data_IF_459748939414
#
_entry.id   IF_459748939414
#
_cell.length_a   1.000
_cell.length_b   1.000
_cell.length_c   1.000
_cell.angle_alpha   90.00
_cell.angle_beta   90.00
_cell.angle_gamma   90.00
#
_symmetry.space_group_name_H-M   'P 1'
#
loop_
_entity.id
_entity.type
_entity.pdbx_description
1 polymer ?
#
# COMPACT_ATOMS: atom_id res chain seq x y z
N UNK A 1 25.98 0.64 11.86
CA UNK A 1 25.07 0.37 10.58
C UNK A 1 23.96 0.87 10.68
N UNK A 2 23.34 2.06 10.10
CA UNK A 2 21.96 2.54 10.12
C UNK A 2 21.08 1.56 9.24
N UNK A 3 19.84 1.01 10.26
CA UNK A 3 19.13 0.08 10.05
C UNK A 3 17.92 0.86 9.65
N UNK A 4 16.67 0.52 8.68
CA UNK A 4 15.84 1.12 8.37
C UNK A 4 14.54 -0.21 8.53
N UNK A 5 13.77 -0.23 9.56
CA UNK A 5 12.43 -1.32 10.06
C UNK A 5 11.83 -0.48 8.90
N UNK A 6 10.88 -1.46 8.43
CA UNK A 6 9.72 -1.48 7.34
C UNK A 6 8.89 -2.69 8.03
N UNK A 7 7.71 -1.92 8.27
CA UNK A 7 6.17 -2.89 8.79
C UNK A 7 5.24 -2.77 7.71
N UNK A 8 4.35 -3.74 7.73
CA UNK A 8 3.60 -3.95 6.89
C UNK A 8 2.34 -3.57 8.12
N UNK A 9 1.20 -3.05 7.82
CA UNK A 9 0.07 -3.08 9.06
C UNK A 9 -1.31 -3.89 9.55
N UNK A 10 -1.85 -4.24 8.21
CA UNK A 10 -3.06 -4.87 8.67
C UNK A 10 -2.23 -6.60 8.74
N UNK A 11 -2.74 -7.15 9.62
CA UNK A 11 -2.40 -8.33 9.89
C UNK A 11 -0.71 -8.52 10.77
N UNK A 12 -0.15 -7.45 10.39
CA UNK A 12 0.82 -7.31 10.91
C UNK A 12 1.71 -6.73 12.61
N UNK A 13 1.50 -4.91 12.12
CA UNK A 13 1.77 -4.34 12.83
C UNK A 13 0.33 -4.11 13.70
N UNK A 14 -1.06 -3.92 13.20
CA UNK A 14 -2.24 -3.45 13.82
C UNK A 14 -2.68 -4.97 14.34
N UNK A 15 -3.55 -4.43 15.11
CA UNK A 15 -4.41 -5.30 16.11
C UNK A 15 -5.31 -6.07 14.88
N UNK A 16 -6.24 -7.19 15.49
CA UNK A 16 -7.00 -7.89 14.71
C UNK A 16 -8.68 -6.89 14.23
N UNK A 17 -8.73 -5.84 15.14
CA UNK A 17 -9.70 -4.71 14.96
C UNK A 17 -9.17 -3.37 13.86
N UNK A 18 -7.99 -4.00 13.33
CA UNK A 18 -7.73 -3.05 12.77
C UNK A 18 -6.90 -1.69 13.04
N UNK A 19 -6.74 -1.45 14.58
CA UNK A 19 -6.21 -0.60 15.24
C UNK A 19 -4.62 -0.11 16.23
N UNK A 20 -3.96 0.37 15.85
CA UNK A 20 -2.33 0.36 16.14
C UNK A 20 -2.85 0.72 18.10
N UNK A 21 -1.88 -0.56 18.31
CA UNK A 21 -1.82 -0.15 20.07
C UNK A 21 -1.45 0.92 20.73
N UNK A 22 -1.77 1.33 21.39
CA UNK A 22 -1.24 2.42 22.39
C UNK A 22 0.11 2.45 23.01
N UNK A 23 0.23 1.36 22.99
CA UNK A 23 1.65 0.89 24.01
C UNK A 23 2.73 1.12 22.85
N UNK A 24 2.20 0.40 21.36
CA UNK A 24 2.80 0.19 20.35
C UNK A 24 3.19 1.76 19.85
N UNK A 25 2.25 2.16 19.17
CA UNK A 25 2.36 4.11 19.22
C UNK A 25 3.25 4.81 20.21
N UNK A 26 3.51 4.91 21.47
CA UNK A 26 4.22 5.18 22.57
C UNK A 26 5.53 4.82 21.76
N UNK A 27 6.02 3.62 21.95
CA UNK A 27 6.99 2.39 21.69
C UNK A 27 7.95 3.08 20.75
N UNK A 28 7.32 3.51 19.16
CA UNK A 28 7.37 3.87 18.02
C UNK A 28 7.63 5.54 18.03
N UNK A 29 7.43 5.98 19.15
CA UNK A 29 7.73 7.66 18.80
C UNK A 29 9.05 7.36 20.03
N UNK A 30 9.34 6.56 20.85
CA UNK A 30 10.25 7.02 21.60
C UNK A 30 11.71 6.51 20.55
N UNK A 31 11.65 5.54 19.92
CA UNK A 31 12.47 5.09 18.71
C UNK A 31 12.87 5.90 17.94
N UNK A 32 11.79 6.34 17.13
CA UNK A 32 11.59 7.37 15.97
C UNK A 32 12.50 8.74 16.75
N UNK A 33 11.63 9.14 17.91
CA UNK A 33 12.26 10.29 18.60
C UNK A 33 14.11 9.93 18.40
N UNK A 34 14.56 9.04 19.07
CA UNK A 34 16.01 8.75 19.39
C UNK A 34 16.87 8.40 18.00
N UNK A 35 15.89 9.00 16.68
CA UNK A 35 16.73 7.99 15.24
C UNK A 35 16.82 6.75 14.91
N UNK A 36 15.79 5.86 15.42
CA UNK A 36 15.53 4.34 14.89
C UNK A 36 15.11 4.65 13.33
N UNK A 37 15.33 4.37 12.89
CA UNK A 37 14.63 4.68 11.66
C UNK A 37 13.47 3.95 11.30
N UNK A 38 12.13 4.19 10.97
CA UNK A 38 10.72 3.40 10.90
C UNK A 38 9.76 3.92 9.99
N UNK A 39 9.89 2.99 9.09
CA UNK A 39 8.26 3.24 8.12
C UNK A 39 7.23 1.97 8.11
N UNK A 40 6.05 2.44 7.68
CA UNK A 40 5.04 1.51 6.85
C UNK A 40 4.72 1.63 5.39
N UNK A 41 4.68 -0.17 5.14
CA UNK A 41 4.20 -0.24 3.73
C UNK A 41 2.84 -0.88 3.90
N UNK A 42 1.77 -0.32 3.44
CA UNK A 42 0.25 -0.25 3.45
C UNK A 42 -0.25 -0.59 1.87
N UNK A 43 -1.47 -1.78 1.99
CA UNK A 43 -2.25 -1.64 0.93
C UNK A 43 -3.05 -0.21 0.99
N UNK A 44 -3.60 0.13 2.01
CA UNK A 44 -4.01 1.26 2.35
C UNK A 44 -3.70 2.69 1.23
N UNK A 45 -4.96 3.38 1.36
CA UNK A 45 -4.65 5.14 0.59
C UNK A 45 -4.15 5.64 1.76
N UNK A 46 -3.97 6.89 1.41
CA UNK A 46 -3.40 8.21 2.99
C UNK A 46 -4.42 8.13 3.50
N UNK A 47 -6.10 8.54 3.26
CA UNK A 47 -7.55 8.52 4.22
C UNK A 47 -7.57 7.49 5.08
N UNK A 48 -7.71 6.30 4.61
CA UNK A 48 -7.59 5.02 4.98
C UNK A 48 -5.95 4.63 6.41
N UNK A 49 -4.80 5.34 5.72
CA UNK A 49 -3.89 5.24 6.55
C UNK A 49 -3.66 5.76 8.07
N UNK A 50 -3.83 7.33 7.87
CA UNK A 50 -3.60 8.27 8.52
C UNK A 50 -4.47 8.19 9.71
N UNK A 51 -5.54 8.17 9.98
CA UNK A 51 -6.35 7.87 10.90
C UNK A 51 -5.78 6.59 11.87
N UNK A 52 -5.31 5.90 11.21
CA UNK A 52 -5.04 4.50 11.98
C UNK A 52 -3.72 5.04 12.74
N UNK A 53 -2.90 5.60 11.42
CA UNK A 53 -1.49 6.24 12.23
C UNK A 53 -1.27 7.86 13.26
N UNK A 54 -2.74 8.45 13.41
CA UNK A 54 -2.76 9.38 14.13
C UNK A 54 -1.84 9.78 15.26
N UNK A 55 -1.50 8.23 16.17
CA UNK A 55 -0.86 8.89 17.26
C UNK A 55 0.83 7.72 16.99
N UNK A 56 0.86 8.25 16.16
CA UNK A 56 2.57 8.40 15.78
C UNK A 56 2.90 10.15 15.12
N UNK A 57 4.00 10.23 15.69
CA UNK A 57 4.55 11.50 15.79
C UNK A 57 5.45 11.44 14.36
N UNK A 58 5.15 12.16 13.09
CA UNK A 58 5.87 11.64 11.90
C UNK A 58 7.42 12.39 11.73
N UNK A 59 6.78 14.09 13.06
CA UNK A 59 8.05 15.28 12.86
C UNK A 59 9.32 14.63 13.73
N UNK A 60 9.57 13.06 14.10
CA UNK A 60 10.39 12.35 14.47
C UNK A 60 11.67 12.36 13.42
N UNK A 61 12.71 12.80 13.90
CA UNK A 61 13.83 12.59 13.10
C UNK A 61 13.88 10.59 12.51
N UNK A 62 13.46 10.11 13.27
CA UNK A 62 13.13 8.70 12.97
C UNK A 62 12.60 8.13 11.89
N UNK A 63 11.60 9.31 11.33
CA UNK A 63 10.13 8.74 10.63
C UNK A 63 10.60 9.07 9.23
N UNK A 64 10.64 7.96 8.72
CA UNK A 64 10.76 7.89 6.82
C UNK A 64 9.27 7.92 6.14
N UNK A 65 9.14 8.28 5.25
CA UNK A 65 8.05 8.29 4.32
C UNK A 65 6.94 7.24 4.21
N UNK A 66 5.98 7.01 4.27
CA UNK A 66 5.09 5.79 4.23
C UNK A 66 4.79 5.52 3.22
N UNK A 67 4.83 4.55 2.55
CA UNK A 67 4.39 3.07 1.50
C UNK A 67 3.15 3.31 1.12
N UNK A 68 2.20 3.70 0.65
CA UNK A 68 0.61 3.68 0.56
C UNK A 68 0.58 2.73 -0.79
N UNK A 69 -0.68 2.10 -0.90
CA UNK A 69 -1.54 1.52 -2.05
C UNK A 69 -0.20 0.02 -2.67
N UNK A 70 0.37 -0.44 -1.76
CA UNK A 70 1.20 -1.20 -2.22
C UNK A 70 2.25 -0.86 -3.13
N UNK A 71 3.03 0.49 -2.01
CA UNK A 71 4.45 0.71 -2.99
C UNK A 71 3.71 1.96 -3.96
N UNK A 72 2.91 2.01 -4.76
CA UNK A 72 2.50 2.96 -5.81
C UNK A 72 2.72 4.54 -5.19
N UNK A 73 2.69 4.79 -4.22
CA UNK A 73 3.38 6.04 -3.67
C UNK A 73 3.74 6.08 -2.31
N UNK A 74 4.41 6.54 -2.02
CA UNK A 74 5.65 7.39 -1.07
C UNK A 74 5.33 8.66 -0.20
N UNK A 75 4.56 8.40 0.68
CA UNK A 75 4.33 10.13 1.21
C UNK A 75 4.96 10.31 2.47
N UNK A 76 5.73 11.71 2.65
CA UNK A 76 6.23 12.32 4.06
C UNK A 76 4.54 12.64 4.57
N UNK A 77 4.84 11.38 5.73
CA UNK A 77 3.30 11.86 6.23
C UNK A 77 2.88 13.62 7.28
N UNK A 78 4.67 14.31 7.90
CA UNK A 78 4.83 15.09 8.52
C UNK A 78 5.20 16.53 7.35
N UNK A 79 5.35 16.47 6.48
CA UNK A 79 4.85 17.22 5.65
C UNK A 79 3.91 17.00 4.62
N UNK A 80 2.88 16.49 4.49
CA UNK A 80 1.75 15.92 3.78
C UNK A 80 2.01 15.77 2.18
N UNK A 81 3.11 15.91 2.02
CA UNK A 81 3.67 15.59 0.28
C UNK A 81 3.74 14.37 -0.08
N UNK A 82 3.64 13.84 -1.16
CA UNK A 82 4.18 12.75 -2.16
C UNK A 82 5.64 12.69 -2.76
N UNK A 83 6.23 11.93 -1.91
CA UNK A 83 8.22 12.08 -2.35
C UNK A 83 8.06 11.25 -3.63
N UNK A 84 7.15 9.83 -3.85
CA UNK A 84 7.49 9.38 -4.61
C UNK A 84 5.69 8.99 -5.16
N UNK A 85 5.21 8.56 -6.55
CA UNK A 85 4.65 8.54 -7.32
C UNK A 85 4.56 7.73 -8.36
N UNK A 86 4.18 6.05 -8.27
CA UNK A 86 4.30 5.19 -9.79
C UNK A 86 3.13 5.11 -10.56
N UNK A 87 3.35 5.38 -11.62
CA UNK A 87 2.28 5.78 -12.67
C UNK A 87 2.24 4.89 -13.66
N UNK A 88 1.14 4.85 -14.24
CA UNK A 88 1.05 4.54 -15.71
C UNK A 88 1.51 5.07 -16.70
N UNK A 89 2.16 4.32 -17.80
CA UNK A 89 2.35 5.16 -19.15
C UNK A 89 0.97 5.70 -19.75
N UNK A 90 0.58 6.96 -20.42
CA UNK A 90 -0.44 7.01 -20.92
C UNK A 90 -1.29 5.92 -21.81
N UNK A 91 -0.22 5.55 -22.69
CA UNK A 91 -0.40 4.14 -23.41
C UNK A 91 -0.99 3.02 -22.34
N UNK A 92 -0.54 2.91 -22.01
CA UNK A 92 -0.71 1.61 -20.84
C UNK A 92 -1.93 1.83 -20.09
N UNK A 93 -2.13 3.05 -19.69
CA UNK A 93 -3.27 3.36 -18.88
C UNK A 93 -4.60 3.18 -19.91
N UNK A 94 -4.08 3.71 -21.05
CA UNK A 94 -5.58 3.71 -22.02
C UNK A 94 -5.78 2.16 -22.61
N UNK A 95 -4.89 1.38 -22.74
CA UNK A 95 -4.92 -0.15 -22.80
C UNK A 95 -5.60 -0.47 -21.86
N UNK A 96 -5.67 -0.33 -20.65
CA UNK A 96 -6.01 -1.62 -19.57
C UNK A 96 -7.56 -0.88 -19.22
N UNK A 97 -7.51 0.72 -19.13
CA UNK A 97 -9.05 0.91 -19.63
C UNK A 97 -9.54 0.32 -20.46
N UNK A 98 -9.38 0.00 -21.58
CA UNK A 98 -9.98 0.06 -23.02
C UNK A 98 -10.66 -1.75 -22.74
N UNK A 99 -9.28 -2.44 -22.21
CA UNK A 99 -9.40 -4.06 -21.92
C UNK A 99 -10.62 -4.32 -20.89
N UNK A 100 -9.96 -3.65 -19.35
CA UNK A 100 -11.41 -3.47 -18.22
C UNK A 100 -13.03 -3.72 -18.61
N UNK A 101 -12.81 -2.55 -19.45
CA UNK A 101 -14.27 -1.84 -19.54
C UNK A 101 -15.03 -3.02 -21.13
N UNK A 102 -14.50 -3.80 -21.70
CA UNK A 102 -14.52 -4.80 -21.71
C UNK A 102 -15.64 -5.99 -21.11
N UNK A 103 -15.53 -6.13 -19.86
CA UNK A 103 -15.51 -7.28 -18.77
C UNK A 103 -16.61 -6.73 -17.82
N UNK A 104 -16.76 -5.37 -17.76
CA UNK A 104 -17.40 -4.76 -16.58
C UNK A 104 -16.23 -2.65 -16.62
N UNK A 105 -16.83 -2.51 -15.16
CA UNK A 105 -16.38 -1.00 -14.79
C UNK A 105 -15.51 -0.97 -13.87
N UNK A 106 -14.22 -0.61 -14.16
CA UNK A 106 -13.43 0.01 -13.66
C UNK A 106 -13.49 1.09 -12.68
N UNK A 107 -13.25 1.04 -11.32
CA UNK A 107 -12.48 2.10 -10.50
C UNK A 107 -11.04 2.87 -11.36
N UNK A 108 -10.93 3.91 -11.23
CA UNK A 108 -9.69 4.26 -11.87
C UNK A 108 -9.52 5.63 -10.96
N UNK A 109 -8.08 5.58 -10.37
CA UNK A 109 -7.27 5.94 -9.54
C UNK A 109 -6.37 7.21 -10.10
N UNK A 110 -6.30 8.27 -9.89
CA UNK A 110 -5.73 9.50 -10.80
C UNK A 110 -4.81 10.12 -9.52
N UNK A 111 -3.52 10.14 -10.00
CA UNK A 111 -3.20 11.15 -8.78
C UNK A 111 -2.71 12.53 -9.46
N UNK A 112 -3.51 13.55 -9.38
CA UNK A 112 -2.64 15.15 -9.64
C UNK A 112 -2.08 15.72 -8.29
N UNK A 113 -0.83 16.30 -7.98
CA UNK A 113 -0.40 16.87 -7.14
C UNK A 113 -0.28 18.38 -7.35
N UNK A 114 -1.15 19.02 -8.43
CA UNK A 114 -1.39 20.34 -8.30
C UNK A 114 -2.45 20.57 -8.14
N UNK A 115 -3.28 19.39 -8.32
CA UNK A 115 -4.72 19.95 -7.61
C UNK A 115 -5.37 18.97 -6.72
N UNK A 116 -4.86 18.94 -5.61
CA UNK A 116 -5.35 18.28 -4.64
C UNK A 116 -6.95 18.71 -3.84
N UNK A 117 -7.79 16.99 -4.19
CA UNK A 117 -9.16 17.45 -3.64
C UNK A 117 -9.28 16.95 -2.27
N UNK A 118 -9.75 17.96 -1.44
CA UNK A 118 -9.69 17.79 0.10
C UNK A 118 -8.43 17.30 0.83
N UNK A 119 -7.67 18.07 0.29
CA UNK A 119 -5.90 17.97 0.48
C UNK A 119 -5.81 16.76 0.35
N UNK A 120 -5.81 16.18 -0.34
CA UNK A 120 -5.54 14.54 -0.93
C UNK A 120 -5.44 15.00 -2.81
N UNK A 121 -4.56 14.76 -2.95
CA UNK A 121 -3.64 14.70 -4.70
C UNK A 121 -3.96 13.35 -5.14
N UNK A 122 -4.44 12.10 -4.69
CA UNK A 122 -5.08 11.08 -4.59
C UNK A 122 -6.58 10.99 -4.76
N UNK A 123 -7.25 11.25 -5.84
CA UNK A 123 -8.83 11.23 -6.04
C UNK A 123 -9.42 9.56 -6.92
N UNK A 124 -10.75 9.22 -7.35
CA UNK A 124 -10.98 8.02 -7.13
C UNK A 124 -12.15 8.32 -8.16
N UNK A 125 -12.15 7.84 -9.52
CA UNK A 125 -12.65 8.02 -10.85
C UNK A 125 -13.78 6.70 -11.17
N UNK A 126 -14.82 7.06 -11.93
CA UNK A 126 -15.75 5.90 -12.07
C UNK A 126 -16.90 6.44 -13.29
N UNK A 127 -16.88 5.39 -14.57
CA UNK A 127 -17.81 5.86 -15.42
C UNK A 127 -19.53 5.60 -15.42
N UNK A 128 -19.00 4.16 -14.48
CA UNK A 128 -20.72 3.81 -14.15
C UNK A 128 -20.63 2.94 -13.14
N UNK A 129 -21.50 2.72 -12.20
CA UNK A 129 -21.32 1.85 -10.90
C UNK A 129 -22.74 0.34 -11.29
N UNK A 130 -21.73 -0.20 -12.28
CA UNK A 130 -22.15 -0.92 -13.32
C UNK A 130 -23.16 -2.59 -12.44
N UNK A 131 -22.20 -2.38 -10.63
CA UNK A 131 -23.10 -3.40 -10.05
C UNK A 131 -23.20 -3.02 -8.54
N UNK A 132 -23.73 -3.92 -7.79
CA UNK A 132 -24.21 -3.72 -6.17
C UNK A 132 -23.01 -3.67 -5.87
N UNK A 133 -21.58 -4.53 -6.12
CA UNK A 133 -20.89 -4.69 -5.38
C UNK A 133 -19.84 -2.80 -5.41
N UNK A 134 -19.82 -2.57 -6.61
CA UNK A 134 -19.10 -1.13 -6.79
C UNK A 134 -19.88 -0.18 -6.20
N UNK A 135 -21.32 -0.48 -5.98
CA UNK A 135 -22.23 0.84 -5.05
C UNK A 135 -21.63 0.84 -3.86
N UNK A 136 -21.40 -0.77 -2.78
CA UNK A 136 -21.27 -0.46 -1.67
C UNK A 136 -19.62 -0.10 -1.22
N UNK A 137 -18.92 -0.47 -2.16
CA UNK A 137 -17.56 -0.73 -2.32
C UNK A 137 -17.22 1.23 -2.33
N UNK A 138 -17.68 2.17 -3.13
CA UNK A 138 -18.01 3.34 -3.15
C UNK A 138 -18.40 3.62 -1.84
N UNK A 139 -19.79 3.05 -1.11
CA UNK A 139 -20.35 3.87 -0.07
C UNK A 139 -19.89 3.87 1.24
N UNK A 140 -18.97 2.35 1.54
CA UNK A 140 -18.53 2.39 2.23
C UNK A 140 -17.52 3.13 2.47
N UNK A 141 -16.71 3.68 1.27
CA UNK A 141 -15.13 4.25 1.25
C UNK A 141 -15.75 5.99 1.79
N UNK A 142 -16.62 6.74 1.11
CA UNK A 142 -17.72 7.76 1.33
C UNK A 142 -17.65 8.37 2.83
N UNK A 143 -18.35 7.27 3.17
CA UNK A 143 -19.10 7.12 4.61
C UNK A 143 -18.01 7.27 5.71
N UNK A 144 -17.07 5.87 5.55
CA UNK A 144 -16.00 5.89 6.19
C UNK A 144 -15.29 6.79 6.70
N UNK A 145 -14.14 7.18 5.24
CA UNK A 145 -13.23 7.80 5.24
C UNK A 145 -13.36 9.08 4.32
N UNK A 146 -14.96 9.84 4.16
CA UNK A 146 -14.88 10.69 3.52
C UNK A 146 -13.98 10.80 1.93
N UNK A 147 -13.47 9.29 1.17
CA UNK A 147 -13.25 9.55 -0.39
C UNK A 147 -14.52 10.04 -1.02
N UNK A 148 -13.15 10.94 -1.98
CA UNK A 148 -14.24 11.67 -3.24
C UNK A 148 -14.40 10.47 -4.04
N UNK A 149 -15.65 10.35 -4.88
CA UNK A 149 -15.67 9.96 -5.84
C UNK A 149 -16.23 10.66 -7.14
N UNK A 150 -15.56 10.94 -8.34
CA UNK A 150 -16.04 11.41 -9.34
C UNK A 150 -16.40 10.42 -10.24
N UNK A 151 -17.35 11.02 -11.03
CA UNK A 151 -17.82 10.33 -12.59
C UNK A 151 -17.08 11.43 -13.81
N UNK A 152 -16.71 10.13 -14.82
CA UNK A 152 -15.90 10.70 -16.00
C UNK A 152 -16.60 10.34 -17.12
N UNK A 153 -16.29 10.47 -17.99
CA UNK A 153 -17.52 9.96 -19.31
C UNK A 153 -16.64 9.49 -20.52
N UNK A 154 -15.50 10.23 -20.45
CA UNK A 154 -13.90 9.66 -21.35
C UNK A 154 -12.42 9.93 -21.00
N UNK A 155 -11.44 9.03 -20.89
CA UNK A 155 -10.48 8.91 -20.55
C UNK A 155 -9.93 10.07 -20.49
N UNK A 156 -10.48 11.18 -21.54
CA UNK A 156 -9.84 12.22 -21.46
C UNK A 156 -10.22 13.63 -20.28
N UNK A 157 -11.43 12.75 -19.92
CA UNK A 157 -11.60 13.95 -18.80
C UNK A 157 -10.52 13.73 -17.26
N UNK A 158 -9.69 12.68 -17.25
CA UNK A 158 -9.36 12.05 -15.70
C UNK A 158 -8.28 12.96 -15.67
N UNK A 159 -7.88 13.98 -14.63
CA UNK A 159 -7.22 14.76 -14.21
C UNK A 159 -5.58 14.16 -13.98
N UNK A 160 -5.04 14.40 -14.81
CA UNK A 160 -3.64 13.87 -14.26
C UNK A 160 -2.94 12.12 -14.42
N UNK A 161 -1.88 11.89 -14.01
CA UNK A 161 -1.93 10.41 -14.13
C UNK A 161 -2.60 9.29 -13.03
N UNK A 162 -2.91 8.57 -14.18
CA UNK A 162 -3.50 7.27 -13.58
C UNK A 162 -2.46 6.36 -13.07
N UNK A 163 -2.51 5.59 -11.61
CA UNK A 163 -1.85 5.38 -10.34
C UNK A 163 -2.24 3.72 -10.12
N UNK A 164 -3.40 3.24 -10.80
CA UNK A 164 -4.28 2.23 -10.44
C UNK A 164 -5.58 1.74 -10.62
N UNK A 165 -6.33 0.68 -10.93
CA UNK A 165 -7.45 0.58 -11.51
C UNK A 165 -7.72 -0.72 -10.22
N UNK A 166 -9.14 -0.38 -9.90
CA UNK A 166 -9.27 -1.53 -9.85
C UNK A 166 -11.20 -2.03 -9.73
N UNK A 167 -11.48 -3.11 -10.05
CA UNK A 167 -12.69 -3.90 -11.16
C UNK A 167 -13.21 -5.16 -9.73
N UNK A 168 -14.42 -4.93 -9.76
CA UNK A 168 -15.10 -5.55 -8.97
C UNK A 168 -16.19 -6.56 -9.27
N UNK A 169 -16.46 -7.46 -9.50
CA UNK A 169 -17.63 -8.29 -9.92
C UNK A 169 -17.92 -9.79 -9.93
N UNK A 170 -18.36 -10.58 -9.84
CA UNK A 170 -18.51 -12.18 -10.30
C UNK A 170 -17.02 -12.66 -10.69
N UNK A 171 -16.61 -14.04 -10.76
CA UNK A 171 -15.48 -14.53 -10.86
C UNK A 171 -15.37 -14.53 -12.49
N UNK A 172 -15.74 -14.86 -13.26
CA UNK A 172 -16.10 -15.34 -14.82
C UNK A 172 -15.35 -13.77 -15.44
N UNK A 173 -16.68 -12.83 -15.10
CA UNK A 173 -15.95 -11.69 -16.08
C UNK A 173 -14.75 -10.95 -15.10
N UNK A 174 -14.26 -11.16 -13.76
CA UNK A 174 -12.82 -10.68 -13.34
C UNK A 174 -11.68 -11.57 -13.92
N UNK A 175 -11.83 -12.83 -14.14
CA UNK A 175 -11.06 -13.47 -15.23
C UNK A 175 -10.69 -13.75 -16.37
N UNK A 176 -11.88 -12.96 -16.88
CA UNK A 176 -11.55 -12.40 -18.36
C UNK A 176 -11.10 -11.78 -18.66
N UNK A 177 -11.39 -10.35 -17.54
CA UNK A 177 -10.78 -9.42 -17.48
C UNK A 177 -9.60 -9.49 -17.41
N UNK A 178 -9.00 -9.81 -16.49
CA UNK A 178 -7.53 -10.61 -16.12
C UNK A 178 -6.12 -10.90 -17.31
N UNK A 179 -7.42 -12.18 -18.28
CA UNK A 179 -7.10 -12.31 -19.21
C UNK A 179 -6.48 -11.70 -20.83
N UNK A 180 -7.25 -10.57 -20.52
CA UNK A 180 -7.53 -9.48 -21.65
C UNK A 180 -6.49 -8.59 -21.20
N UNK A 181 -6.25 -8.92 -20.45
CA UNK A 181 -4.82 -7.87 -20.06
C UNK A 181 -2.91 -8.23 -20.67
N UNK A 182 -3.41 -9.26 -20.76
CA UNK A 182 -2.14 -9.85 -21.31
C UNK A 182 -1.33 -9.47 -22.34
N UNK A 183 -0.36 -9.73 -22.45
CA UNK A 183 0.97 -8.72 -23.69
C UNK A 183 0.74 -7.17 -23.05
N UNK A 184 0.14 -6.69 -22.23
CA UNK A 184 -0.02 -5.15 -22.05
C UNK A 184 1.15 -4.67 -21.38
N UNK A 185 2.35 -3.84 -21.75
CA UNK A 185 3.82 -3.96 -21.13
C UNK A 185 3.72 -2.90 -20.48
N UNK A 186 4.70 -2.84 -19.04
CA UNK A 186 4.54 -1.88 -17.85
C UNK A 186 3.20 -2.11 -16.63
N UNK A 187 2.66 -3.21 -16.91
CA UNK A 187 1.80 -3.26 -16.08
C UNK A 187 1.99 -4.97 -15.01
N UNK A 188 1.36 -4.40 -13.81
CA UNK A 188 1.87 -5.76 -12.82
C UNK A 188 -0.02 -5.28 -12.25
N UNK A 189 -0.14 -6.90 -11.94
CA UNK A 189 -2.10 -7.56 -11.86
C UNK A 189 -2.45 -8.15 -10.88
N UNK A 190 -3.39 -8.77 -10.33
CA UNK A 190 -3.92 -9.65 -8.96
C UNK A 190 -5.32 -10.01 -9.33
N UNK A 191 -5.79 -10.60 -9.83
CA UNK A 191 -7.28 -11.36 -9.43
C UNK A 191 -7.19 -12.51 -8.37
N UNK A 192 -7.91 -11.86 -7.26
CA UNK A 192 -8.35 -12.65 -6.29
C UNK A 192 -9.69 -12.68 -5.84
N UNK A 193 -10.78 -13.78 -5.17
CA UNK A 193 -11.69 -13.10 -4.25
C UNK A 193 -11.58 -12.69 -3.38
N UNK A 194 -12.88 -11.77 -3.11
CA UNK A 194 -12.85 -11.05 -1.51
C UNK A 194 -12.59 -12.32 -0.36
N UNK A 195 -12.43 -12.10 0.81
CA UNK A 195 -12.16 -12.64 2.00
C UNK A 195 -13.13 -12.93 2.66
N UNK A 196 -14.32 -11.81 2.52
CA UNK A 196 -15.60 -11.66 3.60
C UNK A 196 -16.82 -11.98 2.52
N UNK A 197 -17.13 -11.62 1.36
CA UNK A 197 -17.90 -11.60 0.62
C UNK A 197 -18.08 -12.92 -0.96
N UNK A 198 -18.37 -14.29 -0.38
CA UNK A 198 -18.50 -15.28 -0.85
C UNK A 198 -18.72 -14.82 -2.78
N UNK A 199 -18.55 -15.10 -3.75
CA UNK A 199 -18.62 -14.97 -5.17
C UNK A 199 -18.26 -13.67 -5.39
N UNK A 200 -17.69 -12.58 -4.71
CA UNK A 200 -17.14 -11.17 -4.92
C UNK A 200 -15.73 -11.48 -5.06
N UNK A 201 -15.36 -11.23 -6.31
CA UNK A 201 -13.93 -11.00 -6.65
C UNK A 201 -13.36 -9.60 -7.18
N UNK A 202 -11.75 -9.79 -6.68
CA UNK A 202 -11.70 -8.17 -7.58
C UNK A 202 -10.39 -8.86 -8.47
N UNK A 203 -10.20 -7.64 -9.36
CA UNK A 203 -8.75 -7.19 -9.93
C UNK A 203 -8.57 -6.16 -10.13
N UNK A 204 -7.18 -6.03 -9.33
CA UNK A 204 -6.21 -5.07 -9.23
C UNK A 204 -4.94 -4.71 -10.25
N UNK A 205 -4.75 -3.41 -10.72
CA UNK A 205 -3.70 -3.06 -11.98
C UNK A 205 -2.80 -1.77 -11.55
N UNK A 206 -1.54 -2.48 -11.10
CA UNK A 206 -0.48 -1.21 -10.71
C UNK A 206 0.36 -1.29 -11.68
N UNK A 207 0.86 -0.15 -11.97
CA UNK A 207 2.00 -0.06 -12.27
C UNK A 207 3.22 -0.99 -12.39
N UNK A 208 4.01 -1.10 -13.23
CA UNK A 208 5.04 -2.31 -12.80
C UNK A 208 5.80 -2.44 -12.07
N UNK A 209 6.33 -0.96 -11.85
CA UNK A 209 6.88 -0.24 -10.64
C UNK A 209 6.22 -0.55 -9.23
N UNK A 210 4.99 -0.59 -9.12
CA UNK A 210 4.60 -0.35 -7.98
C UNK A 210 4.31 -1.66 -7.22
N UNK A 211 5.22 -1.64 -6.35
CA UNK A 211 5.18 -3.10 -5.22
C UNK A 211 5.85 -2.70 -4.30
N UNK A 212 5.76 -3.54 -3.15
CA UNK A 212 6.55 -3.38 -1.89
C UNK A 212 7.90 -3.85 -1.75
N UNK A 213 8.42 -4.11 -3.16
CA UNK A 213 9.69 -4.15 -3.26
C UNK A 213 10.24 -2.97 -3.54
N UNK A 214 9.51 -2.12 -4.55
CA UNK A 214 9.61 -0.77 -5.05
C UNK A 214 10.35 0.85 -3.61
N UNK A 215 9.45 -0.09 -2.42
CA UNK A 215 9.15 1.00 -1.42
C UNK A 215 10.51 0.74 -0.59
N UNK A 216 10.83 -0.95 0.02
CA UNK A 216 12.44 -0.99 -0.06
C UNK A 216 13.57 -0.49 -0.51
N UNK A 217 13.23 -0.79 -2.10
CA UNK A 217 14.67 0.27 -2.95
C UNK A 217 14.40 1.80 -2.30
N UNK A 218 13.45 2.10 -2.27
CA UNK A 218 13.43 3.37 -2.06
C UNK A 218 13.78 4.23 -0.96
N UNK A 219 12.60 3.96 -0.14
CA UNK A 219 13.42 4.12 1.18
C UNK A 219 14.94 3.74 1.40
N UNK A 220 15.12 2.35 1.11
CA UNK A 220 16.47 2.42 1.46
C UNK A 220 17.86 3.62 0.49
N UNK A 221 17.08 4.34 -0.79
CA UNK A 221 18.19 4.47 -0.91
C UNK A 221 17.52 6.31 -0.50
N UNK A 222 16.37 7.00 -0.24
CA UNK A 222 16.00 8.12 0.07
C UNK A 222 16.31 8.45 1.92
N UNK A 223 16.76 7.51 2.89
CA UNK A 223 16.90 7.25 4.09
C UNK A 223 18.74 6.91 3.98
N UNK A 224 19.45 6.72 3.00
CA UNK A 224 20.57 6.12 3.07
C UNK A 224 21.74 4.89 4.12
N UNK A 225 20.32 4.05 4.30
CA UNK A 225 20.33 3.15 5.62
C UNK A 225 20.64 2.07 4.67
N UNK A 226 21.69 1.40 5.42
CA UNK A 226 22.75 0.44 5.00
C UNK A 226 21.96 -0.98 4.69
N UNK A 227 21.16 -1.13 5.76
CA UNK A 227 20.54 -2.45 6.44
C UNK A 227 18.81 -1.95 6.38
N UNK A 228 18.30 -3.25 5.66
CA UNK A 228 16.52 -2.62 5.78
C UNK A 228 16.37 -4.15 6.61
N UNK A 229 15.09 -3.99 7.42
CA UNK A 229 14.49 -5.19 8.11
C UNK A 229 13.19 -5.02 7.66
N UNK A 230 12.16 -5.85 7.32
CA UNK A 230 11.18 -5.68 6.77
C UNK A 230 10.16 -6.93 7.32
N UNK A 231 8.78 -6.34 8.16
CA UNK A 231 8.00 -7.33 8.63
C UNK A 231 6.80 -7.26 7.98
N UNK A 232 6.12 -8.74 7.78
CA UNK A 232 5.08 -8.94 7.11
C UNK A 232 4.28 -10.19 7.40
N UNK A 233 2.65 -10.33 7.00
CA UNK A 233 2.27 -11.40 7.47
C UNK A 233 1.91 -12.31 5.50
N UNK A 234 1.89 -11.43 4.96
CA UNK A 234 0.53 -12.35 3.71
C UNK A 234 1.52 -12.26 2.01
N UNK A 235 1.09 -12.61 1.15
CA UNK A 235 1.67 -12.42 -0.33
C UNK A 235 1.94 -11.25 -0.26
N UNK A 236 1.52 -10.10 -0.46
CA UNK A 236 2.20 -9.14 -1.16
C UNK A 236 3.70 -8.65 -0.03
N UNK A 237 3.69 -9.02 0.81
CA UNK A 237 4.98 -8.94 1.98
C UNK A 237 5.75 -9.53 1.19
N UNK A 238 6.07 -10.90 0.52
CA UNK A 238 7.37 -11.27 -0.20
C UNK A 238 8.19 -10.88 -0.96
N UNK A 239 7.21 -9.59 -1.70
CA UNK A 239 8.01 -8.84 -2.32
C UNK A 239 9.15 -8.05 -1.58
N UNK A 240 8.83 -7.50 -0.58
CA UNK A 240 9.31 -6.70 0.69
C UNK A 240 10.41 -7.68 1.11
N UNK A 241 10.09 -9.02 1.45
CA UNK A 241 11.15 -9.73 2.05
C UNK A 241 12.05 -10.04 1.04
N UNK A 242 11.84 -9.92 -0.01
CA UNK A 242 12.98 -10.58 -1.19
C UNK A 242 13.93 -9.41 -1.66
N UNK A 243 13.42 -8.01 -1.29
CA UNK A 243 14.42 -7.20 -1.44
C UNK A 243 15.12 -6.39 0.31
N UNK A 244 14.45 -6.67 1.21
CA UNK A 244 15.08 -6.62 2.57
C UNK A 244 16.53 -7.47 3.39
N UNK A 245 17.26 -6.83 3.63
CA UNK A 245 18.39 -7.57 4.18
C UNK A 245 18.07 -8.42 5.36
N UNK A 246 16.74 -8.10 6.10
CA UNK A 246 16.42 -9.45 7.04
C UNK A 246 14.87 -9.16 6.63
N UNK A 247 14.33 -10.51 6.84
CA UNK A 247 12.61 -10.39 6.21
C UNK A 247 12.28 -11.69 7.62
N UNK A 248 11.27 -10.91 8.47
CA UNK A 248 10.91 -11.34 9.62
C UNK A 248 9.39 -11.26 9.20
N UNK A 249 8.36 -12.43 9.46
CA UNK A 249 6.78 -12.67 9.41
C UNK A 249 6.58 -12.69 11.38
N UNK A 250 5.59 -12.10 11.44
CA UNK A 250 4.57 -12.12 12.33
C UNK A 250 4.28 -13.66 12.71
N UNK A 251 3.70 -14.20 14.14
CA UNK A 251 3.68 -15.53 14.55
C UNK A 251 2.15 -15.82 13.59
N UNK A 252 1.49 -14.97 13.19
CA UNK A 252 0.25 -15.21 12.74
C UNK A 252 -0.15 -15.15 11.04
N UNK A 253 1.02 -15.15 10.93
CA UNK A 253 1.39 -15.04 9.40
C UNK A 253 0.93 -16.35 7.99
N UNK A 254 0.98 -16.19 6.85
CA UNK A 254 0.45 -17.39 6.24
C UNK A 254 2.02 -18.49 6.19
N UNK A 255 1.15 -19.65 5.95
CA UNK A 255 2.65 -20.52 6.44
C UNK A 255 3.90 -20.46 5.06
N UNK A 256 3.01 -19.77 3.85
CA UNK A 256 4.15 -19.83 2.86
C UNK A 256 5.60 -18.55 2.94
N UNK A 257 4.78 -17.21 3.31
CA UNK A 257 5.23 -16.35 4.49
C UNK A 257 6.35 -16.56 5.29
N UNK A 258 5.70 -17.42 6.10
CA UNK A 258 6.59 -17.96 7.38
C UNK A 258 7.81 -18.39 7.00
N UNK A 259 7.60 -19.42 5.98
CA UNK A 259 8.46 -20.37 5.00
C UNK A 259 9.60 -19.51 4.67
N UNK A 260 9.58 -18.57 3.74
CA UNK A 260 10.44 -17.28 2.82
C UNK A 260 10.93 -16.41 4.47
N UNK A 261 10.94 -16.06 5.31
CA UNK A 261 11.36 -15.29 6.66
C UNK A 261 12.42 -15.91 7.24
N UNK A 262 13.18 -14.82 7.73
CA UNK A 262 14.75 -15.75 7.96
C UNK A 262 14.30 -15.89 9.55
N UNK A 263 13.32 -15.03 9.88
CA UNK A 263 12.72 -14.93 11.31
C UNK A 263 11.29 -14.80 11.56
N UNK A 264 10.93 -15.31 12.90
CA UNK A 264 9.18 -15.13 13.08
C UNK A 264 9.32 -14.08 14.63
N UNK A 265 8.33 -13.18 15.04
CA UNK A 265 8.03 -12.30 15.93
C UNK A 265 6.54 -12.40 16.52
N UNK A 266 6.38 -12.53 17.67
CA UNK A 266 5.19 -12.24 17.89
C UNK A 266 4.48 -10.65 18.18
N UNK A 267 5.68 -9.93 18.41
CA UNK A 267 5.78 -8.24 18.48
C UNK A 267 6.23 -7.41 17.29
N UNK A 268 6.59 -6.89 16.81
CA UNK A 268 6.99 -6.10 15.57
C UNK A 268 7.98 -4.60 16.32
N UNK A 269 7.36 -3.98 17.48
CA UNK A 269 8.21 -2.97 18.05
C UNK A 269 8.85 -3.54 18.75
N UNK A 270 8.34 -4.90 19.71
CA UNK A 270 9.13 -5.32 20.88
C UNK A 270 10.45 -5.84 20.17
N UNK A 271 10.28 -6.42 18.82
CA UNK A 271 11.12 -6.50 18.00
C UNK A 271 12.66 -5.89 17.52
N UNK A 272 12.49 -5.22 16.94
CA UNK A 272 12.92 -3.46 17.01
C UNK A 272 13.56 -2.68 17.68
N UNK A 273 13.08 -2.77 19.33
CA UNK A 273 13.60 -2.43 20.10
C UNK A 273 14.78 -3.16 20.62
N UNK A 274 14.43 -4.52 20.44
CA UNK A 274 15.77 -5.30 20.87
C UNK A 274 17.23 -5.16 19.38
N UNK A 275 16.67 -5.51 18.50
CA UNK A 275 18.00 -4.82 17.31
C UNK A 275 18.45 -3.92 17.48
N UNK A 276 17.59 -2.38 17.51
CA UNK A 276 18.37 -1.52 17.87
C UNK A 276 19.00 -1.16 18.95
N UNK A 277 18.77 -1.65 19.71
CA UNK A 277 19.31 -1.74 21.09
C UNK A 277 20.47 -2.61 21.22
N UNK A 278 20.81 -3.88 20.16
CA UNK A 278 22.03 -4.29 20.03
C UNK A 278 22.91 -3.67 18.67
N UNK A 279 22.45 -3.18 17.90
CA UNK A 279 23.56 -2.23 17.17
C UNK A 279 23.86 -0.75 18.20
N UNK A 280 23.41 -0.36 19.37
CA UNK A 280 24.06 0.59 19.80
C UNK A 280 24.62 0.65 20.93
N UNK A 281 25.15 -1.04 21.08
CA UNK A 281 26.02 -1.70 22.04
C UNK A 281 27.34 -2.05 21.58
N UNK A 282 27.55 -2.08 20.08
CA UNK A 282 28.60 -2.42 19.48
C UNK A 282 28.74 -1.46 18.56
N UNK A 283 28.64 -0.27 18.79
CA UNK A 283 29.13 1.16 18.76
C UNK A 283 29.84 1.63 20.18
#
# INVERSE_FOLDING_TARGET
MSTLYLTDLDGTLLRPDATLSPDDARRINRLTAAGVRISFATARTVRSAAPILSAVDFTHPGCAPVALMNGTMLRDMARGVYVAVERFSPEAARAVLASLTAFGEPFVYVCDPDAPVLGDPLTTWYRDLANDAMRRFRDERVSRWGKPFFRFRSADELPGATVYFCQLGSEDPIRRADEALDGIPGIRRTAYPDAYEPGLWYLEVFPETASKRHAVEFLRAYTGCARVVAFGDNRNDLAMFEAADLAVAVTNAADEVRARADAVTENVVAWIERDAGAEQSNL
#
